data_IF_676553064143
#
_entry.id   IF_676553064143
#
_cell.length_a   1.000
_cell.length_b   1.000
_cell.length_c   1.000
_cell.angle_alpha   90.00
_cell.angle_beta   90.00
_cell.angle_gamma   90.00
#
_symmetry.space_group_name_H-M   'P 1'
#
loop_
_entity.id
_entity.type
_entity.pdbx_description
1 polymer ?
#
# COMPACT_ATOMS: atom_id res chain seq x y z
N UNK A 1 24.81 -8.50 -10.12
CA UNK A 1 24.27 -7.78 -8.01
C UNK A 1 23.29 -8.71 -7.99
N UNK A 2 23.32 -8.79 -6.96
CA UNK A 2 22.25 -9.13 -5.95
C UNK A 2 20.78 -8.12 -5.16
N UNK A 3 19.71 -8.60 -6.20
CA UNK A 3 19.03 -6.84 -5.54
C UNK A 3 17.72 -7.54 -5.07
N UNK A 4 17.03 -7.15 -4.07
CA UNK A 4 16.23 -7.10 -2.93
C UNK A 4 15.89 -6.07 -2.33
N UNK A 5 14.63 -6.70 -1.17
CA UNK A 5 14.00 -5.48 -0.02
C UNK A 5 15.34 -5.26 0.66
N UNK A 6 15.64 -4.15 1.30
CA UNK A 6 16.78 -3.65 2.15
C UNK A 6 15.94 -3.10 3.35
N UNK A 7 14.63 -2.29 2.63
CA UNK A 7 13.69 -2.02 4.12
C UNK A 7 12.12 -1.97 4.27
N UNK A 8 11.31 -1.96 5.10
CA UNK A 8 9.95 -2.20 4.70
C UNK A 8 9.20 -1.06 5.84
N UNK A 9 8.31 -0.79 5.25
CA UNK A 9 6.81 -0.52 5.99
C UNK A 9 5.70 -0.39 6.24
N UNK A 10 4.93 -0.35 6.95
CA UNK A 10 3.23 -0.53 6.76
C UNK A 10 2.41 0.55 7.44
N UNK A 11 1.48 0.75 7.22
CA UNK A 11 0.07 1.60 7.55
C UNK A 11 -0.82 0.48 7.52
N UNK A 12 -1.51 0.38 9.19
CA UNK A 12 -2.96 -0.20 9.04
C UNK A 12 -3.98 1.41 9.95
N UNK A 13 -5.08 1.62 8.92
CA UNK A 13 -5.91 2.77 9.67
C UNK A 13 -5.92 2.17 11.21
N UNK A 14 -6.86 2.97 12.33
CA UNK A 14 -6.86 2.82 13.68
C UNK A 14 -8.40 2.46 13.85
N UNK A 15 -8.99 2.69 12.84
CA UNK A 15 -10.39 2.76 13.12
C UNK A 15 -10.89 0.91 12.59
N UNK A 16 -11.45 0.27 14.10
CA UNK A 16 -12.12 -0.68 13.57
C UNK A 16 -13.33 -1.24 13.38
N UNK A 17 -14.04 -1.80 12.64
CA UNK A 17 -15.54 -2.36 12.60
C UNK A 17 -15.49 -4.36 13.11
N UNK A 18 -16.35 -4.26 13.96
CA UNK A 18 -16.39 -6.25 14.09
C UNK A 18 -17.58 -6.53 13.20
N UNK A 19 -17.06 -7.91 13.33
CA UNK A 19 -18.28 -8.79 12.26
C UNK A 19 -19.75 -8.96 12.62
N UNK A 20 -19.97 -8.81 13.86
CA UNK A 20 -21.16 -9.11 14.65
C UNK A 20 -21.95 -7.68 14.00
N UNK A 21 -21.33 -6.49 14.29
CA UNK A 21 -21.69 -4.81 14.33
C UNK A 21 -22.17 -4.62 12.20
N UNK A 22 -21.15 -5.36 11.56
CA UNK A 22 -21.42 -5.51 10.32
C UNK A 22 -22.96 -6.57 9.59
N UNK A 23 -23.01 -8.12 10.37
CA UNK A 23 -24.40 -8.79 10.22
C UNK A 23 -25.21 -8.09 11.15
N UNK A 24 -24.96 -7.88 12.22
CA UNK A 24 -26.22 -6.82 13.34
C UNK A 24 -27.25 -5.74 11.78
N UNK A 25 -26.27 -5.29 11.27
CA UNK A 25 -26.82 -4.05 10.90
C UNK A 25 -27.57 -4.94 8.94
N UNK A 26 -27.40 -5.93 9.08
CA UNK A 26 -27.61 -6.42 7.98
C UNK A 26 -28.75 -7.68 7.96
N UNK A 27 -28.99 -7.79 9.20
CA UNK A 27 -29.62 -9.15 10.15
C UNK A 27 -29.24 -10.28 9.31
N UNK A 28 -28.10 -10.47 9.40
CA UNK A 28 -26.90 -11.71 8.67
C UNK A 28 -26.54 -12.29 10.22
N UNK A 29 -26.09 -13.31 10.27
CA UNK A 29 -25.41 -14.61 11.39
C UNK A 29 -24.20 -14.39 11.68
N UNK A 30 -23.93 -13.43 12.47
CA UNK A 30 -22.25 -13.38 12.52
C UNK A 30 -21.55 -14.65 12.80
N UNK A 31 -21.80 -15.25 13.77
CA UNK A 31 -20.77 -16.69 13.77
C UNK A 31 -20.67 -17.52 12.36
N UNK A 32 -21.41 -17.31 11.61
CA UNK A 32 -21.23 -17.82 10.05
C UNK A 32 -19.82 -17.79 9.54
N UNK A 33 -20.20 -16.12 9.70
CA UNK A 33 -19.10 -15.66 8.98
C UNK A 33 -17.63 -15.55 9.58
N UNK A 34 -17.79 -15.59 11.07
CA UNK A 34 -16.33 -15.59 11.79
C UNK A 34 -15.73 -16.79 11.33
N UNK A 35 -16.75 -18.26 11.79
CA UNK A 35 -16.00 -19.37 11.22
C UNK A 35 -15.82 -19.21 9.57
N UNK A 36 -16.31 -18.98 9.08
CA UNK A 36 -16.22 -19.18 7.35
C UNK A 36 -15.19 -18.00 7.13
N UNK A 37 -15.07 -17.13 7.72
CA UNK A 37 -13.84 -16.18 6.70
C UNK A 37 -12.55 -16.23 7.46
N UNK A 38 -12.72 -16.61 8.99
CA UNK A 38 -11.40 -16.94 9.83
C UNK A 38 -11.59 -15.24 10.31
N UNK A 39 -12.52 -13.73 10.18
CA UNK A 39 -12.37 -12.83 10.55
C UNK A 39 -13.15 -12.51 12.10
N UNK A 40 -12.59 -11.16 12.93
CA UNK A 40 -13.33 -11.18 14.04
C UNK A 40 -13.52 -9.50 13.43
N UNK A 41 -13.17 -9.06 12.89
CA UNK A 41 -13.17 -7.24 13.01
C UNK A 41 -11.84 -6.84 11.69
N UNK A 42 -12.37 -5.78 11.23
CA UNK A 42 -11.60 -5.32 9.97
C UNK A 42 -11.23 -4.31 10.16
N UNK A 43 -10.02 -3.49 9.58
CA UNK A 43 -9.63 -1.62 9.30
C UNK A 43 -11.15 -1.60 8.72
N UNK A 44 -11.32 -0.01 9.19
CA UNK A 44 -12.09 1.15 8.60
C UNK A 44 -10.70 2.28 8.08
N UNK A 45 -11.05 2.91 7.09
CA UNK A 45 -10.20 3.90 7.15
C UNK A 45 -11.20 5.26 7.27
N UNK A 46 -10.10 6.49 8.35
CA UNK A 46 -10.87 7.56 8.56
C UNK A 46 -11.27 8.33 7.61
N UNK A 47 -11.61 9.57 7.55
CA UNK A 47 -12.12 10.25 6.42
C UNK A 47 -10.94 10.73 5.99
N UNK A 48 -10.30 10.82 6.37
CA UNK A 48 -8.22 11.79 6.04
C UNK A 48 -7.53 10.40 5.80
N UNK A 49 -8.54 9.16 5.46
CA UNK A 49 -7.09 7.97 4.98
C UNK A 49 -7.44 7.61 3.60
N UNK A 50 -6.38 7.62 2.98
CA UNK A 50 -6.98 6.84 1.34
C UNK A 50 -5.62 6.65 1.35
N UNK A 51 -5.92 5.99 -0.05
CA UNK A 51 -4.67 5.41 -0.65
C UNK A 51 -3.32 6.25 -0.52
N UNK A 52 -3.45 7.50 -0.92
CA UNK A 52 -1.93 8.38 -0.68
C UNK A 52 -1.60 8.49 0.81
N UNK A 53 -2.25 8.57 1.83
CA UNK A 53 -2.04 8.83 3.04
C UNK A 53 -1.84 7.72 3.38
N UNK A 54 -2.16 6.16 3.46
CA UNK A 54 -1.70 5.08 3.98
C UNK A 54 -0.15 4.57 3.27
N UNK A 55 -0.04 5.00 2.22
CA UNK A 55 1.06 5.07 1.60
C UNK A 55 2.17 5.70 1.71
N UNK A 56 1.86 6.82 2.40
CA UNK A 56 3.49 7.96 2.68
C UNK A 56 3.30 7.63 4.40
N UNK A 57 2.53 7.15 4.83
CA UNK A 57 3.08 6.76 6.32
C UNK A 57 3.70 5.47 6.02
N UNK A 58 3.51 4.32 5.53
CA UNK A 58 4.00 3.17 5.04
C UNK A 58 5.13 3.76 4.28
N UNK A 59 5.86 4.42 3.61
CA UNK A 59 7.03 4.49 3.13
C UNK A 59 7.57 5.48 3.62
N UNK A 60 7.21 5.77 4.64
CA UNK A 60 7.82 6.68 5.63
C UNK A 60 8.45 6.13 6.57
N UNK A 61 7.85 4.93 7.36
CA UNK A 61 7.91 3.70 8.08
C UNK A 61 9.49 3.48 7.57
N UNK A 62 9.37 3.00 6.19
CA UNK A 62 10.29 2.17 5.94
C UNK A 62 12.07 2.62 5.42
N UNK A 63 11.88 4.29 4.69
CA UNK A 63 12.14 4.65 4.89
C UNK A 63 13.34 5.24 6.65
N UNK A 64 12.57 5.57 7.29
CA UNK A 64 12.79 5.42 9.07
C UNK A 64 14.02 4.17 9.54
N UNK A 65 13.65 3.09 9.15
CA UNK A 65 14.16 2.05 9.09
C UNK A 65 15.72 1.45 8.49
N UNK A 66 16.05 2.67 7.62
CA UNK A 66 17.20 2.38 6.64
C UNK A 66 18.22 4.09 6.77
N UNK A 67 19.59 3.98 7.06
CA UNK A 67 20.64 5.16 6.37
C UNK A 67 20.41 4.93 5.18
N UNK A 68 19.59 5.80 4.66
CA UNK A 68 20.13 6.61 2.90
C UNK A 68 19.89 7.93 2.97
N UNK A 69 20.37 8.46 1.66
CA UNK A 69 20.34 9.49 1.61
C UNK A 69 18.79 9.37 1.21
N UNK A 70 17.26 10.13 1.14
CA UNK A 70 15.86 9.96 0.34
C UNK A 70 16.77 10.11 -1.15
N UNK A 71 17.20 11.34 -1.46
CA UNK A 71 17.78 11.57 -2.68
C UNK A 71 18.54 10.67 -3.95
N UNK A 72 19.02 9.53 -2.97
CA UNK A 72 19.71 8.28 -4.08
C UNK A 72 18.23 7.59 -4.32
N UNK A 73 17.02 8.17 -4.09
CA UNK A 73 15.83 6.83 -4.11
C UNK A 73 15.62 7.35 -5.66
N UNK A 74 15.71 6.87 -7.24
CA UNK A 74 15.53 7.06 -8.47
C UNK A 74 13.81 6.80 -8.81
N UNK A 75 12.97 5.68 -7.90
CA UNK A 75 11.85 5.69 -8.44
C UNK A 75 10.69 5.57 -7.46
N UNK A 76 9.71 5.66 -7.48
CA UNK A 76 8.64 5.39 -6.57
C UNK A 76 7.64 4.64 -7.42
N UNK A 77 6.65 4.02 -7.11
CA UNK A 77 5.83 2.91 -8.05
C UNK A 77 4.62 2.51 -6.56
N UNK A 78 3.79 2.69 -7.16
CA UNK A 78 2.54 2.55 -6.46
C UNK A 78 1.62 1.90 -6.85
N UNK A 79 1.01 0.12 -6.34
CA UNK A 79 0.30 -0.59 -6.85
C UNK A 79 -1.16 -0.20 -5.91
N UNK A 80 -2.13 -0.01 -6.80
CA UNK A 80 -3.82 -0.08 -6.15
C UNK A 80 -4.64 -0.29 -6.85
N UNK A 81 -5.93 -0.62 -5.88
CA UNK A 81 -6.95 -1.08 -6.86
C UNK A 81 -8.03 0.01 -6.47
N UNK A 82 -7.19 0.83 -5.60
CA UNK A 82 -8.63 2.04 -4.88
C UNK A 82 -7.36 3.62 -5.05
N UNK A 83 -6.97 3.86 -6.18
CA UNK A 83 -6.28 4.92 -6.13
C UNK A 83 -7.36 6.76 -6.43
N UNK A 84 -7.41 7.45 -5.32
CA UNK A 84 -8.06 8.55 -4.89
C UNK A 84 -8.44 9.09 -6.67
N UNK A 85 -7.60 9.44 -8.03
CA UNK A 85 -7.32 10.31 -9.04
C UNK A 85 -6.97 9.40 -9.85
N UNK A 86 -7.81 9.47 -11.32
CA UNK A 86 -7.89 8.79 -12.82
C UNK A 86 -6.34 8.82 -13.01
N UNK A 87 -5.73 10.62 -13.04
CA UNK A 87 -5.04 11.22 -13.88
C UNK A 87 -3.75 11.24 -13.44
N UNK A 88 -3.88 12.06 -11.57
CA UNK A 88 -2.44 12.38 -10.68
C UNK A 88 -2.23 11.74 -10.46
N UNK A 89 -0.65 11.23 -10.75
CA UNK A 89 0.16 10.04 -10.12
C UNK A 89 -0.29 10.35 -8.31
N UNK A 90 -0.86 9.41 -7.83
CA UNK A 90 -0.36 9.01 -6.86
C UNK A 90 0.79 9.13 -5.99
N UNK A 91 1.89 8.32 -6.89
CA UNK A 91 3.58 8.51 -7.05
C UNK A 91 4.17 9.18 -6.57
N UNK A 92 3.31 10.46 -7.81
CA UNK A 92 4.04 11.74 -7.17
C UNK A 92 3.90 12.83 -6.72
N UNK A 93 2.21 12.43 -5.58
CA UNK A 93 2.38 12.94 -4.51
C UNK A 93 2.97 12.58 -2.90
N UNK A 94 3.12 10.97 -3.12
CA UNK A 94 3.84 10.52 -1.86
C UNK A 94 4.94 10.92 -1.90
N UNK A 95 5.81 10.65 -3.65
CA UNK A 95 7.62 11.76 -3.12
C UNK A 95 7.59 12.96 -2.62
N UNK A 96 6.60 13.70 -3.80
CA UNK A 96 6.46 15.17 -2.76
C UNK A 96 6.17 15.29 -1.16
N UNK A 97 5.48 14.27 -0.49
CA UNK A 97 4.89 14.15 0.70
C UNK A 97 6.00 13.47 1.63
N UNK A 98 6.92 12.71 1.09
CA UNK A 98 8.36 12.25 1.83
C UNK A 98 9.37 13.14 1.71
N UNK A 99 9.12 14.37 0.50
CA UNK A 99 10.22 15.49 0.62
C UNK A 99 11.17 15.08 -0.56
N UNK A 100 11.04 13.93 -1.22
CA UNK A 100 12.00 13.40 -2.44
C UNK A 100 12.45 14.60 -2.85
N UNK A 101 13.64 14.31 -3.81
CA UNK A 101 14.10 15.19 -4.98
C UNK A 101 13.25 14.54 -5.77
N UNK A 102 12.42 15.75 -7.24
CA UNK A 102 12.16 15.77 -7.67
C UNK A 102 12.81 14.72 -9.03
N UNK A 103 13.26 14.16 -9.09
CA UNK A 103 13.99 13.85 -10.31
C UNK A 103 13.96 11.79 -9.79
N UNK A 104 12.99 11.47 -10.03
CA UNK A 104 12.76 9.99 -10.07
C UNK A 104 11.81 9.21 -10.96
N UNK A 105 11.42 8.12 -11.44
CA UNK A 105 10.93 7.41 -12.23
C UNK A 105 9.18 7.17 -11.00
N UNK A 106 8.30 7.48 -11.93
CA UNK A 106 6.86 7.08 -10.60
C UNK A 106 6.24 6.68 -12.03
N UNK A 107 5.02 5.83 -11.58
CA UNK A 107 3.63 5.35 -11.96
C UNK A 107 2.48 4.65 -10.89
N UNK A 108 1.64 4.96 -11.36
CA UNK A 108 0.47 4.12 -10.54
C UNK A 108 0.10 3.08 -11.39
N UNK A 109 0.01 2.04 -10.45
CA UNK A 109 -0.07 0.45 -11.00
C UNK A 109 -1.45 0.06 -10.73
N UNK A 110 -2.20 -0.51 -11.43
CA UNK A 110 -3.46 -0.66 -11.37
C UNK A 110 -3.43 -2.51 -12.28
N UNK A 111 -3.30 -3.35 -10.87
CA UNK A 111 -3.78 -4.87 -11.53
C UNK A 111 -4.61 -5.51 -10.05
N UNK A 112 -5.68 -4.97 -9.36
CA UNK A 112 -5.77 -5.81 -8.23
C UNK A 112 -4.73 -5.95 -7.09
N UNK A 113 -5.06 -6.87 -6.07
CA UNK A 113 -4.23 -6.93 -5.10
C UNK A 113 -2.55 -7.95 -5.50
N UNK A 114 -2.80 -7.11 -7.13
CA UNK A 114 -1.00 -8.44 -7.33
C UNK A 114 -0.71 -6.88 -7.86
N UNK A 115 -1.01 -5.60 -8.44
CA UNK A 115 -0.56 -4.23 -8.35
C UNK A 115 0.99 -3.77 -7.61
N UNK A 116 0.94 -3.91 -6.31
CA UNK A 116 2.35 -3.61 -5.37
C UNK A 116 3.21 -4.72 -5.42
N UNK A 117 2.93 -5.95 -6.10
CA UNK A 117 4.17 -6.91 -5.99
C UNK A 117 4.48 -6.65 -8.32
N UNK A 118 4.13 -6.02 -8.94
CA UNK A 118 4.29 -5.08 -10.08
C UNK A 118 5.14 -4.53 -10.09
N UNK A 119 4.99 -3.22 -9.30
CA UNK A 119 5.53 -2.17 -8.82
C UNK A 119 7.07 -2.88 -8.23
N UNK A 120 7.01 -3.39 -7.46
CA UNK A 120 8.31 -4.69 -6.91
C UNK A 120 9.32 -4.89 -7.69
N UNK A 121 8.36 -5.61 -8.89
CA UNK A 121 9.22 -6.29 -10.37
C UNK A 121 9.84 -4.92 -11.05
N UNK A 122 9.40 -4.13 -11.23
CA UNK A 122 9.70 -2.81 -11.86
C UNK A 122 11.02 -2.03 -11.52
N UNK A 123 10.65 -2.21 -10.47
CA UNK A 123 12.04 -1.02 -9.52
C UNK A 123 13.00 -2.29 -9.70
N UNK A 124 12.94 -3.49 -9.02
CA UNK A 124 14.13 -4.37 -9.39
C UNK A 124 14.54 -4.78 -10.27
N UNK A 125 13.87 -4.37 -12.25
CA UNK A 125 14.21 -4.47 -12.84
C UNK A 125 14.90 -2.76 -12.99
N UNK A 126 14.40 -2.45 -12.86
CA UNK A 126 15.28 -0.62 -12.74
C UNK A 126 17.40 -0.88 -12.15
N UNK A 127 17.06 -1.10 -11.07
CA UNK A 127 17.98 -1.40 -10.01
C UNK A 127 19.04 -2.02 -10.45
N UNK A 128 18.39 -3.42 -11.20
CA UNK A 128 19.12 -4.08 -11.83
C UNK A 128 19.67 -3.57 -13.41
N UNK A 129 19.38 -3.00 -13.81
CA UNK A 129 19.74 -2.37 -15.25
C UNK A 129 20.79 -1.17 -14.91
N UNK A 130 21.21 -0.75 -13.60
CA UNK A 130 21.66 -0.12 -12.67
C UNK A 130 21.01 1.93 -13.86
N UNK A 131 19.95 2.10 -13.95
CA UNK A 131 19.27 3.31 -14.07
C UNK A 131 19.02 3.71 -12.73
N UNK A 132 19.06 2.82 -11.77
CA UNK A 132 18.90 3.92 -10.22
C UNK A 132 19.63 3.15 -8.79
N UNK A 133 19.58 3.50 -7.66
CA UNK A 133 20.46 3.07 -6.80
C UNK A 133 19.46 1.90 -5.97
N UNK A 134 18.37 3.00 -5.32
CA UNK A 134 17.56 2.68 -4.67
C UNK A 134 15.79 3.00 -5.30
N UNK A 135 14.74 1.83 -5.16
CA UNK A 135 13.62 2.79 -5.34
C UNK A 135 12.60 2.17 -4.15
N UNK A 136 11.49 3.14 -4.15
CA UNK A 136 10.02 2.51 -3.24
C UNK A 136 9.22 1.99 -4.23
N UNK A 137 8.66 0.78 -3.31
CA UNK A 137 7.21 -0.08 -4.30
C UNK A 137 6.89 -0.59 -2.97
N UNK A 138 5.34 -0.54 -3.39
CA UNK A 138 4.69 -1.32 -2.61
C UNK A 138 3.23 -1.05 -3.57
N UNK A 139 2.00 -1.13 -2.09
CA UNK A 139 0.85 -1.46 -2.30
C UNK A 139 -0.16 -0.53 -1.07
N UNK A 140 -1.34 -0.11 -1.51
CA UNK A 140 -1.82 -0.02 -0.58
C UNK A 140 -3.65 0.74 -1.07
N UNK A 141 -4.47 0.14 -0.15
CA UNK A 141 -5.95 0.36 -0.93
C UNK A 141 -6.62 0.70 0.50
N UNK A 142 -7.91 1.01 0.27
CA UNK A 142 -8.96 1.59 1.01
C UNK A 142 -9.94 0.29 -0.04
N UNK A 143 -9.95 -0.97 0.29
CA UNK A 143 -10.88 -1.63 -0.68
C UNK A 143 -12.17 -1.59 -0.27
N UNK A 144 -13.38 -1.52 -1.11
CA UNK A 144 -14.58 -1.21 -1.23
C UNK A 144 -15.40 -2.71 -1.39
N UNK A 145 -16.48 -2.84 -0.83
CA UNK A 145 -17.52 -3.93 -0.88
C UNK A 145 -19.34 -3.36 -1.29
N UNK A 146 -20.20 -4.31 -1.87
CA UNK A 146 -21.20 -3.87 -1.93
C UNK A 146 -21.97 -3.96 -0.64
N UNK A 147 -22.72 -3.02 -0.28
CA UNK A 147 -23.50 -3.47 0.94
C UNK A 147 -24.10 -4.42 1.21
N UNK A 148 -23.79 -5.27 2.37
CA UNK A 148 -24.59 -6.40 2.72
C UNK A 148 -23.96 -8.06 2.10
N UNK A 149 -22.84 -7.54 1.42
CA UNK A 149 -21.93 -8.90 0.40
C UNK A 149 -20.63 -9.33 0.79
N UNK A 150 -21.13 -11.01 1.08
CA UNK A 150 -19.65 -11.63 1.70
C UNK A 150 -18.40 -10.64 1.81
N UNK A 151 -18.30 -10.17 0.50
CA UNK A 151 -16.94 -8.99 0.92
C UNK A 151 -17.06 -8.23 1.65
N UNK A 152 -18.05 -7.72 2.34
CA UNK A 152 -18.05 -6.43 3.52
C UNK A 152 -17.03 -7.08 4.34
N UNK A 153 -17.11 -8.35 5.18
CA UNK A 153 -16.49 -8.65 6.08
C UNK A 153 -14.67 -8.67 5.85
N UNK A 154 -14.48 -8.29 4.56
CA UNK A 154 -12.75 -8.63 4.61
C UNK A 154 -12.86 -7.57 3.11
N UNK A 155 -12.80 -6.60 2.80
CA UNK A 155 -12.89 -5.51 2.49
C UNK A 155 -12.53 -4.51 3.46
N UNK A 156 -10.94 -4.06 3.37
CA UNK A 156 -10.31 -2.95 4.38
C UNK A 156 -9.21 -2.48 3.94
N UNK A 157 -8.63 -1.73 4.54
CA UNK A 157 -7.58 -0.68 4.39
C UNK A 157 -6.49 -0.85 5.25
N UNK A 158 -5.29 -0.63 4.20
CA UNK A 158 -3.97 -0.42 4.54
C UNK A 158 -3.12 -0.78 3.43
N UNK A 159 -1.70 -0.95 3.70
CA UNK A 159 -0.30 -0.99 2.91
C UNK A 159 0.60 -1.41 3.62
N UNK A 160 1.72 -1.38 2.39
CA UNK A 160 2.63 -1.69 2.52
C UNK A 160 3.75 -1.31 1.53
N UNK A 161 4.57 -0.93 1.81
CA UNK A 161 5.95 -0.09 1.34
C UNK A 161 7.37 -0.64 1.46
N UNK A 162 8.14 -0.75 0.43
CA UNK A 162 9.29 -1.48 0.36
C UNK A 162 10.55 -0.52 -0.05
N UNK A 163 12.00 -0.35 0.33
CA UNK A 163 12.85 0.09 -0.12
C UNK A 163 14.12 -1.23 -0.78
N UNK A 164 14.28 -0.80 -2.67
CA UNK A 164 14.59 -1.97 -3.10
C UNK A 164 16.08 -1.29 -3.22
N UNK A 165 16.85 -2.21 -3.02
CA UNK A 165 18.54 -1.70 -3.22
C UNK A 165 19.27 -3.36 -3.34
N UNK A 166 20.52 -2.60 -3.70
CA UNK A 166 21.85 -4.01 -3.97
C UNK A 166 22.38 -4.25 -1.82
N UNK A 167 22.42 -5.59 -2.59
CA UNK A 167 22.90 -5.68 -1.07
C UNK A 167 24.85 -5.48 -1.09
N UNK A 168 25.14 -5.09 -0.07
CA UNK A 168 26.71 -4.46 -0.02
C UNK A 168 26.63 -5.92 0.62
#
# INVERSE_FOLDING_TARGET
MSVGIVSWGSYVPKLRIKVEDIASAWSQDADTYKKGLLVNEKTVPGLDEDTITISVEAARQAISKINIDKNEIGAIYIGSESHPYAVKSSGSVVGEALMMHPNYFSADLEFACKAGTSAIQIVMGLIKSGMIEYGIAGGADTAQSKPGDALEYTASAGGAFFILGTKK
#
